data_IF_342497049921
#
_entry.id   IF_342497049921
#
_cell.length_a   1.000
_cell.length_b   1.000
_cell.length_c   1.000
_cell.angle_alpha   90.00
_cell.angle_beta   90.00
_cell.angle_gamma   90.00
#
_symmetry.space_group_name_H-M   'P 1'
#
loop_
_entity.id
_entity.type
_entity.pdbx_description
1 polymer ?
#
# COMPACT_ATOMS: atom_id res chain seq x y z
N UNK A 1 -7.61 16.65 -9.67
CA UNK A 1 -8.90 17.83 -9.94
C UNK A 1 -8.83 18.89 -10.81
N UNK A 2 -7.90 19.90 -10.78
CA UNK A 2 -8.29 20.88 -12.05
C UNK A 2 -8.68 20.59 -13.12
N UNK A 3 -7.53 19.37 -13.62
CA UNK A 3 -7.92 18.67 -15.02
C UNK A 3 -9.00 17.29 -15.19
N UNK A 4 -10.04 17.52 -14.06
CA UNK A 4 -10.91 16.59 -14.90
C UNK A 4 -10.72 15.29 -14.18
N UNK A 5 -9.63 15.17 -13.80
CA UNK A 5 -9.08 13.41 -13.21
C UNK A 5 -10.16 13.04 -11.96
N UNK A 6 -10.98 11.91 -11.56
CA UNK A 6 -11.31 12.03 -10.39
C UNK A 6 -10.80 10.38 -10.11
N UNK A 7 -10.06 9.49 -10.32
CA UNK A 7 -9.93 9.00 -9.44
C UNK A 7 -8.22 8.28 -9.66
N UNK A 8 -7.52 7.76 -8.50
CA UNK A 8 -6.26 7.60 -8.15
C UNK A 8 -5.89 6.49 -7.22
N UNK A 9 -4.63 5.46 -7.80
CA UNK A 9 -4.69 4.57 -6.77
C UNK A 9 -3.07 5.23 -6.25
N UNK A 10 -2.69 4.85 -4.89
CA UNK A 10 -1.39 5.76 -4.08
C UNK A 10 -1.19 4.47 -4.09
N UNK A 11 0.38 4.03 -4.04
CA UNK A 11 1.11 2.68 -3.46
C UNK A 11 2.12 3.51 -2.42
N UNK A 12 1.96 2.92 -1.20
CA UNK A 12 2.60 4.05 -0.35
C UNK A 12 3.28 2.67 0.93
N UNK A 13 3.37 2.08 1.36
CA UNK A 13 4.52 1.36 2.35
C UNK A 13 3.26 0.86 3.35
N UNK A 14 3.87 0.07 4.16
CA UNK A 14 3.22 -0.69 5.63
C UNK A 14 3.82 0.04 6.70
N UNK A 15 3.09 0.39 7.64
CA UNK A 15 3.73 1.63 8.47
C UNK A 15 2.74 3.13 8.62
N UNK A 16 2.31 3.34 6.83
CA UNK A 16 1.51 4.62 6.73
C UNK A 16 0.24 4.50 7.24
N UNK A 17 -0.08 5.84 7.90
CA UNK A 17 -1.26 5.93 8.66
C UNK A 17 -1.58 5.54 9.93
N UNK A 18 -2.43 5.00 9.95
CA UNK A 18 -3.29 4.21 10.74
C UNK A 18 -2.28 2.67 11.27
N UNK A 19 -1.65 2.45 9.91
CA UNK A 19 -0.87 1.00 10.35
C UNK A 19 0.93 1.94 11.37
N UNK A 20 0.94 2.79 11.47
CA UNK A 20 2.43 3.56 12.26
C UNK A 20 2.65 2.68 13.12
N UNK A 21 1.68 2.55 14.16
CA UNK A 21 1.85 2.42 15.36
C UNK A 21 2.42 0.50 15.39
N UNK A 22 2.06 -0.06 14.63
CA UNK A 22 2.81 -1.40 14.23
C UNK A 22 3.94 -1.62 13.79
N UNK A 23 4.41 -0.46 13.14
CA UNK A 23 5.73 -0.31 12.79
C UNK A 23 7.13 -0.39 13.64
N UNK A 24 7.74 -1.38 13.47
CA UNK A 24 8.84 -1.56 14.03
C UNK A 24 10.16 -0.83 14.02
N UNK A 25 10.39 -0.43 15.29
CA UNK A 25 11.94 0.20 15.53
C UNK A 25 12.73 0.56 14.69
N UNK A 26 12.90 -0.55 14.27
CA UNK A 26 14.22 -0.44 13.33
C UNK A 26 13.45 -0.08 11.96
N UNK A 27 11.94 -0.21 11.48
CA UNK A 27 11.44 0.42 10.12
C UNK A 27 11.59 1.84 10.36
N UNK A 28 11.00 2.56 11.41
CA UNK A 28 10.79 4.05 11.81
C UNK A 28 12.44 4.64 11.97
N UNK A 29 13.49 3.55 12.47
CA UNK A 29 14.75 4.12 12.15
C UNK A 29 15.56 4.26 10.86
N UNK A 30 15.25 3.58 9.76
CA UNK A 30 15.30 3.52 8.39
C UNK A 30 14.88 4.29 7.87
N UNK A 31 13.28 4.32 7.89
CA UNK A 31 12.51 4.55 7.27
C UNK A 31 11.36 5.74 7.59
N UNK A 32 11.58 5.79 8.86
CA UNK A 32 10.52 6.73 9.26
C UNK A 32 10.02 7.99 8.41
N UNK A 33 10.83 9.18 8.68
CA UNK A 33 10.35 10.12 7.43
C UNK A 33 9.78 10.01 6.26
N UNK A 34 10.75 9.16 5.49
CA UNK A 34 9.86 8.92 4.25
C UNK A 34 7.94 7.86 4.48
N UNK A 35 8.24 7.18 5.55
CA UNK A 35 6.68 7.01 6.05
C UNK A 35 5.54 8.09 6.63
N UNK A 36 6.40 9.23 7.03
CA UNK A 36 5.38 10.03 7.57
C UNK A 36 5.30 11.22 6.55
N UNK A 37 6.05 11.60 5.47
CA UNK A 37 5.77 11.88 4.36
C UNK A 37 4.75 11.36 3.33
N UNK A 38 4.65 9.90 3.44
CA UNK A 38 3.42 9.09 2.47
C UNK A 38 2.17 9.24 3.44
N UNK A 39 2.63 9.03 4.70
CA UNK A 39 1.07 9.50 5.69
C UNK A 39 0.75 10.50 5.11
N UNK A 40 1.27 11.59 5.21
CA UNK A 40 0.67 13.10 4.88
C UNK A 40 0.38 12.98 3.16
N UNK A 41 0.55 12.16 2.51
CA UNK A 41 0.61 11.75 1.35
C UNK A 41 -1.01 11.17 0.68
N UNK A 42 -1.04 10.18 1.53
CA UNK A 42 -2.44 9.65 2.26
C UNK A 42 -3.48 10.14 2.63
N UNK A 43 -3.32 11.35 3.60
CA UNK A 43 -4.23 12.32 4.63
C UNK A 43 -4.47 13.50 3.08
N UNK A 44 -3.64 13.80 2.44
CA UNK A 44 -4.23 14.59 1.40
C UNK A 44 -5.19 13.91 0.15
N UNK A 45 -4.80 12.55 -0.49
CA UNK A 45 -5.57 12.10 -1.20
C UNK A 45 -6.60 11.44 -0.82
N UNK A 46 -7.31 11.35 0.82
CA UNK A 46 -7.97 10.99 1.43
C UNK A 46 -8.99 12.30 2.04
N UNK A 47 -8.57 12.58 1.66
CA UNK A 47 -9.79 14.59 1.72
C UNK A 47 -9.82 15.42 0.60
N UNK A 48 -9.28 14.55 -0.61
CA UNK A 48 -9.13 15.27 -1.85
C UNK A 48 -11.07 14.49 -2.55
N UNK A 49 -11.19 15.33 -3.65
CA UNK A 49 -12.62 14.47 -4.22
C UNK A 49 -12.28 13.30 -5.11
N UNK A 50 -11.00 12.89 -4.99
CA UNK A 50 -11.03 11.39 -5.99
C UNK A 50 -11.45 10.04 -4.85
N UNK A 51 -11.74 9.49 -6.16
CA UNK A 51 -11.84 8.01 -5.52
C UNK A 51 -10.71 7.25 -5.80
N UNK A 52 -10.61 6.80 -5.08
CA UNK A 52 -8.85 6.45 -4.67
C UNK A 52 -9.15 4.53 -3.59
N UNK A 53 -7.80 4.12 -4.36
CA UNK A 53 -7.48 3.23 -3.60
C UNK A 53 -5.99 3.34 -2.90
N UNK A 54 -5.43 2.68 -1.50
CA UNK A 54 -4.25 3.19 -1.20
C UNK A 54 -3.91 2.09 -0.62
N UNK A 55 -2.51 1.74 -1.79
CA UNK A 55 -1.69 0.53 -1.42
C UNK A 55 -0.84 0.60 -0.66
N UNK A 56 -0.63 -0.54 0.34
CA UNK A 56 0.36 -0.70 1.62
C UNK A 56 1.15 -2.11 1.81
N UNK A 57 2.50 -1.48 0.90
CA UNK A 57 2.84 -3.32 0.81
C UNK A 57 3.99 -3.24 2.02
N UNK A 58 4.17 -4.29 2.16
CA UNK A 58 4.86 -4.81 3.01
C UNK A 58 6.56 -5.12 2.41
N UNK A 59 7.61 -5.37 3.00
CA UNK A 59 8.78 -5.30 2.73
C UNK A 59 8.62 -6.00 0.76
N UNK A 60 9.30 -5.17 0.35
CA UNK A 60 9.52 -4.90 -1.08
C UNK A 60 10.88 -6.24 -1.57
N UNK A 61 9.95 -7.28 -2.53
CA UNK A 61 11.15 -8.03 -2.79
C UNK A 61 11.13 -8.15 -4.58
N UNK A 62 12.99 -8.31 -4.83
CA UNK A 62 12.52 -8.99 -6.33
C UNK A 62 11.84 -10.34 -6.40
N UNK A 63 12.00 -10.41 -7.51
CA UNK A 63 11.71 -11.91 -8.26
C UNK A 63 10.24 -11.95 -9.07
N UNK A 64 9.89 -13.04 -9.77
CA UNK A 64 8.46 -12.70 -10.66
C UNK A 64 7.39 -12.96 -9.48
N UNK A 65 6.45 -12.95 -10.36
CA UNK A 65 5.17 -12.87 -9.25
C UNK A 65 4.84 -14.43 -9.26
N UNK A 66 4.34 -14.36 -7.54
CA UNK A 66 4.14 -15.59 -6.71
C UNK A 66 2.47 -15.81 -7.26
N UNK A 67 1.88 -14.75 -7.30
CA UNK A 67 0.10 -14.57 -7.22
C UNK A 67 -0.45 -15.21 -5.74
N UNK A 68 0.30 -14.67 -4.97
CA UNK A 68 -0.14 -15.39 -3.91
C UNK A 68 -0.23 -14.24 -2.73
N UNK A 69 0.14 -12.81 -3.21
CA UNK A 69 -0.33 -11.34 -2.20
C UNK A 69 -1.44 -11.38 -1.61
N UNK A 70 -1.80 -11.17 -0.74
CA UNK A 70 -3.15 -10.71 -0.36
C UNK A 70 -3.63 -9.47 -0.06
N UNK A 71 -4.39 -8.70 -0.12
CA UNK A 71 -4.58 -7.39 0.25
C UNK A 71 -5.52 -7.90 1.75
N UNK A 72 -5.11 -7.29 2.54
CA UNK A 72 -5.52 -6.95 4.04
C UNK A 72 -6.01 -5.62 4.52
N UNK A 73 -7.22 -5.61 5.53
CA UNK A 73 -7.86 -4.52 5.75
C UNK A 73 -7.92 -4.66 7.35
N UNK A 74 -8.08 -3.14 8.44
CA UNK A 74 -8.29 -3.11 9.30
C UNK A 74 -7.77 -4.07 10.16
N UNK A 75 -6.84 -4.43 10.40
CA UNK A 75 -5.85 -5.15 11.32
C UNK A 75 -4.58 -5.39 10.98
N UNK A 76 -3.97 -5.88 11.96
CA UNK A 76 -2.39 -5.45 11.89
C UNK A 76 -1.63 -6.45 11.04
N UNK A 77 -0.92 -5.92 10.46
CA UNK A 77 -0.15 -6.80 8.99
C UNK A 77 1.41 -6.62 9.05
N UNK A 78 2.04 -7.74 8.78
CA UNK A 78 3.91 -7.72 8.86
C UNK A 78 3.86 -8.59 7.24
N UNK A 79 4.69 -8.38 6.76
CA UNK A 79 5.27 -9.48 5.46
C UNK A 79 6.04 -8.87 4.48
N UNK A 80 6.41 -9.59 3.42
CA UNK A 80 7.29 -9.51 2.15
C UNK A 80 6.14 -9.41 1.54
N UNK A 81 6.53 -8.84 0.16
CA UNK A 81 5.55 -9.55 -1.02
C UNK A 81 6.60 -8.78 -2.34
N UNK A 82 6.50 -9.55 -3.47
CA UNK A 82 7.48 -9.31 -4.72
C UNK A 82 6.85 -8.04 -5.04
N UNK A 83 7.48 -7.36 -5.82
CA UNK A 83 7.42 -6.11 -6.85
C UNK A 83 6.15 -6.46 -8.14
N UNK A 84 6.40 -7.90 -8.13
CA UNK A 84 5.53 -8.10 -9.63
C UNK A 84 4.37 -8.41 -9.08
N UNK A 85 3.91 -9.40 -7.69
CA UNK A 85 2.34 -8.88 -7.31
C UNK A 85 1.93 -7.91 -7.05
N UNK A 86 3.10 -6.85 -6.31
CA UNK A 86 2.47 -5.11 -6.40
C UNK A 86 1.27 -4.84 -7.64
N UNK A 87 2.47 -4.83 -8.45
CA UNK A 87 2.18 -4.77 -9.96
C UNK A 87 0.39 -4.88 -10.46
N UNK A 88 0.67 -6.15 -9.78
CA UNK A 88 -0.50 -7.24 -10.65
C UNK A 88 -1.89 -6.82 -9.75
N UNK A 89 -1.63 -6.37 -8.74
CA UNK A 89 -3.17 -6.08 -7.64
C UNK A 89 -3.28 -4.59 -7.85
N UNK A 90 -2.40 -3.40 -8.07
CA UNK A 90 -2.53 -2.28 -8.72
C UNK A 90 -3.20 -2.41 -10.05
N UNK A 91 -3.02 -3.25 -10.89
CA UNK A 91 -3.92 -3.38 -12.40
C UNK A 91 -4.98 -4.22 -12.04
N UNK A 92 -5.56 -4.90 -11.45
CA UNK A 92 -6.55 -5.51 -11.03
C UNK A 92 -7.77 -4.39 -10.23
N UNK A 93 -7.21 -3.84 -9.49
CA UNK A 93 -7.82 -2.41 -8.72
C UNK A 93 -8.29 -1.08 -9.89
N UNK A 94 -7.00 -1.12 -10.77
CA UNK A 94 -6.91 -0.49 -12.12
C UNK A 94 -8.23 -0.60 -12.94
N UNK A 95 -8.35 -1.98 -13.18
CA UNK A 95 -9.81 -2.66 -13.66
C UNK A 95 -11.19 -3.14 -13.05
N UNK A 96 -11.15 -2.90 -11.41
CA UNK A 96 -12.29 -2.55 -10.80
C UNK A 96 -13.62 -1.95 -11.58
N UNK A 97 -14.82 -1.90 -11.03
CA UNK A 97 -15.79 -0.90 -11.53
C UNK A 97 -15.49 0.61 -10.69
N UNK A 98 -15.18 -0.03 -9.47
CA UNK A 98 -14.34 1.78 -8.73
C UNK A 98 -13.51 1.51 -7.98
N UNK A 99 -13.02 2.09 -7.09
CA UNK A 99 -11.63 1.99 -6.26
C UNK A 99 -12.69 2.05 -4.55
N UNK A 100 -13.88 2.59 -4.52
CA UNK A 100 -14.60 2.82 -3.26
C UNK A 100 -13.84 3.12 -2.20
N UNK A 101 -12.78 4.64 -2.20
CA UNK A 101 -11.97 5.08 -1.07
C UNK A 101 -11.00 3.97 -0.27
N UNK A 102 -10.65 2.72 -1.00
CA UNK A 102 -10.35 1.57 0.29
C UNK A 102 -8.78 2.08 0.68
N UNK A 103 -8.53 1.30 1.51
CA UNK A 103 -7.26 1.42 1.87
C UNK A 103 -6.69 0.05 2.00
N UNK A 104 -5.47 -0.77 1.70
CA UNK A 104 -5.29 -2.02 1.71
C UNK A 104 -3.43 -2.23 2.11
N UNK A 105 -3.61 -3.04 3.00
CA UNK A 105 -1.98 -3.57 3.36
C UNK A 105 -2.08 -4.98 2.15
N UNK A 106 -0.98 -4.82 1.41
CA UNK A 106 -0.34 -5.92 0.97
C UNK A 106 0.64 -6.78 1.16
N UNK A 107 0.60 -8.09 1.76
CA UNK A 107 1.65 -9.05 1.78
C UNK A 107 1.37 -10.42 1.42
N UNK A 108 2.30 -11.05 1.08
CA UNK A 108 2.32 -12.71 0.48
C UNK A 108 2.76 -13.62 2.06
N UNK A 109 1.82 -13.80 2.40
CA UNK A 109 1.76 -15.01 3.83
C UNK A 109 3.00 -16.09 3.54
N UNK A 110 3.40 -16.19 4.62
CA UNK A 110 5.01 -17.28 4.72
C UNK A 110 5.59 -16.81 3.85
N UNK A 111 6.10 -15.48 2.82
CA UNK A 111 6.75 -15.14 2.15
C UNK A 111 8.28 -14.36 2.97
N UNK A 112 9.26 -14.89 2.79
CA UNK A 112 10.73 -14.45 3.10
C UNK A 112 11.97 -13.92 2.29
N UNK A 113 12.61 -12.87 2.75
CA UNK A 113 13.93 -12.54 1.81
C UNK A 113 14.74 -14.46 1.53
N UNK A 114 15.54 -14.27 0.42
CA UNK A 114 16.38 -15.17 0.33
C UNK A 114 17.59 -15.25 1.37
#
# INVERSE_FOLDING_TARGET
EKAGISRMILVTSLGCGDSWPFLSERAKAAFGQAVREKTLAESWLQTSQLDYAILRPGGLLDGAATGKAQRIQNQECHGFVNRADVAAHIHELANAPALNQQVYSLIEPDLKPA
#
